data_IF_586516314412
#
_entry.id   IF_586516314412
#
_cell.length_a   1.000
_cell.length_b   1.000
_cell.length_c   1.000
_cell.angle_alpha   90.00
_cell.angle_beta   90.00
_cell.angle_gamma   90.00
#
_symmetry.space_group_name_H-M   'P 1'
#
loop_
_entity.id
_entity.type
_entity.pdbx_description
1 polymer ?
#
# COMPACT_ATOMS: atom_id res chain seq x y z
N UNK A 1 -42.20 -4.27 37.06
CA UNK A 1 -41.93 -5.26 35.96
C UNK A 1 -40.51 -4.27 35.45
N UNK A 2 -39.60 -5.55 35.38
CA UNK A 2 -38.31 -5.03 35.36
C UNK A 2 -38.32 -5.28 33.29
N UNK A 3 -38.07 -3.94 33.47
CA UNK A 3 -37.39 -4.21 31.53
C UNK A 3 -35.95 -4.51 31.88
N UNK A 4 -35.89 -5.91 30.93
CA UNK A 4 -34.49 -6.28 31.07
C UNK A 4 -33.80 -5.42 29.58
N UNK A 5 -33.02 -4.63 30.12
CA UNK A 5 -32.27 -4.19 29.24
C UNK A 5 -31.84 -5.14 28.16
N UNK A 6 -31.88 -5.54 27.14
CA UNK A 6 -31.73 -6.33 26.54
C UNK A 6 -30.21 -5.30 25.55
N UNK A 7 -28.95 -6.33 26.33
CA UNK A 7 -27.87 -5.61 26.00
C UNK A 7 -28.01 -6.00 24.19
N UNK A 8 -27.90 -4.67 23.55
CA UNK A 8 -27.56 -5.00 22.04
C UNK A 8 -25.94 -5.52 21.97
N UNK A 9 -25.68 -7.07 21.76
CA UNK A 9 -24.65 -7.22 21.41
C UNK A 9 -24.56 -6.53 19.91
N UNK A 10 -22.99 -6.46 19.52
CA UNK A 10 -22.70 -5.79 18.70
C UNK A 10 -22.34 -6.63 18.00
N UNK A 11 -23.07 -7.15 16.58
CA UNK A 11 -23.11 -8.23 15.74
C UNK A 11 -20.81 -8.67 15.84
N UNK A 12 -20.88 -9.64 15.58
CA UNK A 12 -19.58 -10.39 15.56
C UNK A 12 -19.17 -9.33 14.22
N UNK A 13 -17.60 -8.58 14.40
CA UNK A 13 -17.39 -7.96 13.10
C UNK A 13 -17.10 -8.81 12.18
N UNK A 14 -17.61 -8.10 10.96
CA UNK A 14 -17.37 -8.83 9.68
C UNK A 14 -16.36 -9.62 9.39
N UNK A 15 -16.00 -10.60 9.01
CA UNK A 15 -15.32 -11.57 8.99
C UNK A 15 -13.77 -10.36 7.38
N UNK A 16 -12.83 -9.76 7.66
CA UNK A 16 -12.47 -9.15 6.69
C UNK A 16 -11.20 -10.17 6.35
N UNK A 17 -11.53 -10.53 5.00
CA UNK A 17 -10.77 -11.12 4.31
C UNK A 17 -9.49 -10.93 3.83
N UNK A 18 -8.78 -11.80 4.02
CA UNK A 18 -7.35 -11.59 3.54
C UNK A 18 -6.96 -12.55 2.39
N UNK A 19 -5.16 -12.09 1.61
CA UNK A 19 -5.14 -12.53 0.42
C UNK A 19 -3.98 -14.20 1.62
N UNK A 20 -3.77 -14.75 1.10
CA UNK A 20 -2.83 -15.75 1.43
C UNK A 20 -1.82 -15.60 0.85
N UNK A 21 -0.45 -16.17 0.92
CA UNK A 21 0.98 -15.81 0.47
C UNK A 21 0.90 -15.67 -0.88
N UNK A 22 0.23 -17.24 -1.60
CA UNK A 22 0.21 -17.44 -2.93
C UNK A 22 -1.02 -16.49 -3.87
N UNK A 23 -2.09 -16.21 -3.10
CA UNK A 23 -3.01 -14.99 -3.56
C UNK A 23 -2.04 -13.31 -3.26
N UNK A 24 -1.79 -13.57 -2.53
CA UNK A 24 -0.73 -11.90 -2.45
C UNK A 24 -0.28 -11.79 -3.89
N UNK A 25 0.57 -13.43 -3.93
CA UNK A 25 1.99 -12.97 -5.26
C UNK A 25 1.55 -13.06 -6.44
N UNK A 26 0.05 -13.72 -6.74
CA UNK A 26 -0.54 -13.50 -7.95
C UNK A 26 -1.34 -12.10 -7.88
N UNK A 27 -1.94 -11.32 -6.80
CA UNK A 27 -2.24 -10.03 -7.13
C UNK A 27 -1.14 -9.36 -7.13
N UNK A 28 0.28 -9.35 -6.71
CA UNK A 28 1.63 -7.95 -7.08
C UNK A 28 1.95 -8.28 -8.19
N UNK A 29 1.93 -9.54 -9.02
CA UNK A 29 2.28 -9.85 -10.05
C UNK A 29 1.52 -9.13 -11.06
N UNK A 30 -0.03 -8.60 -10.90
CA UNK A 30 -1.34 -7.91 -12.37
C UNK A 30 -0.69 -6.82 -12.71
N UNK A 31 0.01 -5.46 -11.79
CA UNK A 31 0.89 -4.60 -12.50
C UNK A 31 1.61 -4.82 -14.03
N UNK A 32 1.33 -4.25 -14.88
CA UNK A 32 2.44 -4.25 -16.31
C UNK A 32 3.69 -3.92 -15.80
N UNK A 33 5.20 -3.89 -15.45
CA UNK A 33 5.50 -3.36 -15.05
C UNK A 33 6.92 -2.32 -16.26
N UNK A 34 6.47 -3.44 -17.54
CA UNK A 34 6.99 -2.36 -18.68
C UNK A 34 6.24 -1.23 -18.68
N UNK A 35 5.03 -1.10 -17.90
CA UNK A 35 3.90 0.49 -18.56
C UNK A 35 4.64 1.23 -17.50
N UNK A 36 4.80 2.79 -17.72
CA UNK A 36 5.06 3.18 -16.56
C UNK A 36 4.11 3.08 -15.13
N UNK A 37 2.80 3.50 -15.46
CA UNK A 37 1.54 3.58 -14.32
C UNK A 37 1.82 2.20 -14.03
N UNK A 38 1.62 0.95 -14.65
CA UNK A 38 1.79 -0.23 -13.92
C UNK A 38 3.32 -0.38 -12.77
N UNK A 39 4.30 -0.21 -13.10
CA UNK A 39 5.54 -0.10 -12.36
C UNK A 39 5.23 1.00 -11.57
N UNK A 40 5.05 2.03 -11.03
CA UNK A 40 4.56 2.82 -10.17
C UNK A 40 3.57 1.71 -9.31
N UNK A 41 2.52 1.41 -9.79
CA UNK A 41 1.39 0.79 -8.82
C UNK A 41 1.53 -0.77 -8.23
N UNK A 42 3.16 -1.30 -8.89
CA UNK A 42 3.34 -2.27 -8.20
C UNK A 42 4.34 -2.17 -7.00
N UNK A 43 5.23 -1.18 -7.28
CA UNK A 43 5.84 -0.45 -6.38
C UNK A 43 5.03 0.41 -5.05
N UNK A 44 3.93 0.67 -5.38
CA UNK A 44 2.91 1.56 -4.53
C UNK A 44 2.58 0.15 -3.38
N UNK A 45 1.73 -1.19 -4.32
CA UNK A 45 1.39 -2.12 -3.39
C UNK A 45 2.32 -2.95 -2.63
N UNK A 46 3.81 -3.07 -3.14
CA UNK A 46 4.61 -3.94 -2.37
C UNK A 46 5.08 -3.12 -1.07
N UNK A 47 5.84 -1.85 -1.38
CA UNK A 47 5.51 -0.82 -0.17
C UNK A 47 4.37 -1.05 0.79
N UNK A 48 3.34 -0.51 0.48
CA UNK A 48 2.04 -0.60 1.63
C UNK A 48 2.01 -1.93 1.90
N UNK A 49 2.12 -3.28 1.27
CA UNK A 49 2.06 -4.76 2.18
C UNK A 49 2.72 -4.99 3.38
N UNK A 50 4.45 -4.20 2.52
CA UNK A 50 5.74 -4.33 3.90
C UNK A 50 5.83 -3.74 4.69
N UNK A 51 4.81 -3.21 5.01
CA UNK A 51 4.97 -2.07 6.07
C UNK A 51 3.76 -2.03 6.45
N UNK A 52 2.81 -2.56 5.99
CA UNK A 52 0.76 -2.32 6.34
C UNK A 52 0.91 -1.14 6.58
N UNK A 53 0.85 0.23 5.90
CA UNK A 53 0.88 1.19 5.93
C UNK A 53 -0.93 1.51 5.50
N UNK A 54 -1.46 2.55 5.90
CA UNK A 54 -2.76 3.20 5.50
C UNK A 54 -2.66 3.76 4.31
N UNK A 55 -3.33 3.38 3.06
CA UNK A 55 -3.50 4.11 2.08
C UNK A 55 -3.03 5.53 2.39
N UNK A 56 -3.68 6.34 3.10
CA UNK A 56 -3.43 7.62 3.21
C UNK A 56 -2.27 8.16 3.61
N UNK A 57 -1.19 7.26 4.48
CA UNK A 57 -0.03 7.12 4.72
C UNK A 57 0.74 7.10 3.39
N UNK A 58 0.21 6.04 2.77
CA UNK A 58 0.88 6.11 1.53
C UNK A 58 0.99 7.45 0.57
N UNK A 59 -0.03 7.55 0.48
CA UNK A 59 -0.25 8.83 -0.44
C UNK A 59 0.69 9.89 0.37
N UNK A 60 0.76 10.13 1.26
CA UNK A 60 1.27 11.40 1.98
C UNK A 60 3.13 11.54 2.17
N UNK A 61 3.49 10.25 1.46
CA UNK A 61 4.61 9.89 1.97
C UNK A 61 5.58 10.78 0.85
N UNK A 62 6.46 11.84 1.50
CA UNK A 62 7.54 12.77 0.78
C UNK A 62 8.99 11.60 0.51
N UNK A 63 9.50 12.43 -0.76
CA UNK A 63 11.12 11.97 -0.74
C UNK A 63 11.77 11.87 0.76
N UNK A 64 11.80 13.04 1.59
CA UNK A 64 12.32 12.93 2.81
C UNK A 64 11.60 11.95 3.72
N UNK A 65 11.37 11.38 3.31
CA UNK A 65 11.08 10.17 4.68
C UNK A 65 11.36 8.85 3.85
N UNK A 66 11.73 8.90 3.17
CA UNK A 66 12.66 7.59 2.52
C UNK A 66 13.97 7.48 2.64
N UNK A 67 14.34 6.41 3.78
CA UNK A 67 16.07 6.42 4.08
C UNK A 67 16.33 5.03 3.18
N UNK A 68 16.61 5.12 2.36
CA UNK A 68 17.39 4.11 1.46
C UNK A 68 18.77 3.66 1.22
N UNK A 69 19.70 4.65 1.91
CA UNK A 69 20.89 4.66 2.13
C UNK A 69 21.57 3.88 3.27
N UNK A 70 20.99 3.79 4.25
CA UNK A 70 21.61 2.49 5.32
C UNK A 70 21.41 1.11 5.12
N UNK A 71 21.77 0.60 5.69
CA UNK A 71 22.10 -0.80 6.15
C UNK A 71 20.98 -1.57 6.53
N UNK A 72 19.70 -0.86 7.38
CA UNK A 72 18.49 -1.20 7.14
C UNK A 72 17.83 -0.09 6.92
N UNK A 73 17.25 -0.26 5.56
CA UNK A 73 16.37 0.93 4.84
C UNK A 73 14.93 0.60 5.61
N UNK A 74 14.56 1.93 5.88
CA UNK A 74 13.41 2.33 6.63
C UNK A 74 12.34 3.58 5.87
N UNK A 75 11.86 3.58 6.37
CA UNK A 75 10.27 4.79 5.60
C UNK A 75 9.70 5.21 7.26
N UNK A 76 9.68 6.76 7.05
CA UNK A 76 8.82 7.59 7.81
C UNK A 76 7.54 7.94 7.76
N UNK A 77 6.63 7.47 8.85
CA UNK A 77 5.32 8.11 8.26
C UNK A 77 4.47 8.74 8.94
N UNK A 78 3.88 9.65 8.76
CA UNK A 78 3.23 10.67 10.06
C UNK A 78 1.83 9.66 10.06
N UNK A 79 1.24 9.36 10.92
CA UNK A 79 0.20 9.20 11.43
C UNK A 79 -1.04 10.00 12.01
N UNK A 80 -2.55 9.49 12.63
CA UNK A 80 -3.51 10.01 13.29
C UNK A 80 -2.11 10.65 14.24
N UNK A 81 -2.52 12.22 13.91
CA UNK A 81 -2.17 13.07 15.05
C UNK A 81 -0.86 13.13 15.30
N UNK A 82 -0.18 13.53 13.96
CA UNK A 82 1.40 13.85 13.94
C UNK A 82 2.53 12.88 14.01
N UNK A 83 1.82 12.06 14.82
CA UNK A 83 3.55 10.81 15.12
C UNK A 83 3.93 10.63 14.54
N UNK A 84 5.08 10.61 13.99
CA UNK A 84 6.07 9.90 12.83
C UNK A 84 6.15 8.46 13.46
N UNK A 85 5.90 7.36 12.82
CA UNK A 85 6.48 6.22 12.83
C UNK A 85 7.89 5.70 11.88
N UNK A 86 8.52 5.17 12.57
CA UNK A 86 9.36 4.29 11.75
C UNK A 86 9.37 2.98 11.42
N UNK A 87 9.49 2.50 9.96
CA UNK A 87 8.87 0.99 9.75
C UNK A 87 9.92 0.68 8.86
N UNK A 88 10.98 -0.26 9.21
CA UNK A 88 11.82 -1.21 8.62
C UNK A 88 11.46 -1.84 7.10
N UNK A 89 11.85 -1.91 6.26
CA UNK A 89 11.81 -2.40 5.22
C UNK A 89 12.32 -3.20 4.25
N UNK A 90 12.14 -4.55 4.14
CA UNK A 90 12.78 -5.48 3.10
C UNK A 90 13.70 -5.13 1.73
N UNK A 91 14.77 -5.59 2.15
CA UNK A 91 15.71 -5.30 1.36
C UNK A 91 15.41 -5.25 -0.18
N UNK A 92 14.43 -5.98 -0.40
CA UNK A 92 13.45 -6.03 -1.79
C UNK A 92 13.01 -4.66 -2.27
N UNK A 93 12.08 -4.88 -1.45
CA UNK A 93 11.33 -3.39 -0.91
C UNK A 93 11.95 -2.11 -1.39
N UNK A 94 13.12 -1.86 -0.74
CA UNK A 94 14.01 -0.79 -1.02
C UNK A 94 15.00 -1.02 -2.58
N UNK A 95 15.38 -1.60 -2.94
CA UNK A 95 15.78 -2.00 -4.55
C UNK A 95 14.38 -1.39 -5.26
N UNK A 96 13.21 -2.02 -4.91
CA UNK A 96 12.40 -1.33 -5.70
C UNK A 96 11.53 0.12 -5.75
N UNK A 97 12.08 0.64 -4.57
CA UNK A 97 11.97 2.07 -4.49
C UNK A 97 13.14 2.88 -4.96
N UNK A 98 13.97 2.29 -5.13
CA UNK A 98 15.45 3.16 -5.56
C UNK A 98 15.38 2.78 -7.33
N UNK A 99 14.72 2.10 -8.04
CA UNK A 99 14.51 1.72 -9.11
C UNK A 99 13.75 2.66 -9.67
N UNK A 100 12.05 3.12 -8.64
CA UNK A 100 11.14 4.00 -8.73
C UNK A 100 12.00 5.09 -8.85
N UNK A 101 12.35 5.44 -7.65
CA UNK A 101 12.89 7.03 -7.83
C UNK A 101 14.17 7.57 -9.14
N UNK A 102 14.57 6.51 -9.68
CA UNK A 102 15.10 6.64 -10.39
C UNK A 102 14.15 7.49 -12.17
N UNK A 103 13.62 6.65 -12.24
CA UNK A 103 12.44 6.78 -12.97
C UNK A 103 11.38 7.58 -13.03
N UNK A 104 11.08 7.64 -11.33
CA UNK A 104 9.57 8.72 -11.57
C UNK A 104 10.48 10.53 -10.79
N UNK A 105 11.50 10.36 -10.10
CA UNK A 105 12.57 11.27 -9.52
C UNK A 105 13.55 11.57 -9.77
N UNK A 106 14.15 11.72 -10.75
CA UNK A 106 15.52 12.03 -11.14
C UNK A 106 16.11 13.15 -10.95
N UNK A 107 17.85 12.19 -10.30
CA UNK A 107 18.32 13.24 -9.42
C UNK A 107 18.56 14.98 -9.42
N UNK A 108 18.10 14.85 -10.43
CA UNK A 108 18.80 16.73 -11.43
C UNK A 108 17.51 17.20 -11.21
N UNK A 109 16.28 16.78 -10.79
CA UNK A 109 14.33 17.07 -10.08
C UNK A 109 14.13 17.17 -8.95
N UNK A 110 14.98 16.22 -8.30
CA UNK A 110 14.17 15.54 -7.22
C UNK A 110 14.27 16.42 -5.64
N UNK A 111 13.16 16.89 -5.82
CA UNK A 111 13.44 17.69 -3.96
C UNK A 111 12.99 16.87 -3.00
N UNK A 112 12.60 17.35 -2.24
CA UNK A 112 13.09 16.75 -0.32
C UNK A 112 11.48 16.45 0.00
N UNK A 113 10.76 17.38 -0.68
CA UNK A 113 9.04 17.48 0.04
C UNK A 113 8.15 16.97 -1.70
N UNK A 114 8.57 16.45 -2.76
CA UNK A 114 8.55 15.78 -3.25
C UNK A 114 7.51 14.74 -2.96
N UNK A 115 6.12 14.42 -3.52
CA UNK A 115 5.49 13.56 -3.51
C UNK A 115 5.63 12.16 -3.72
N UNK A 116 6.35 10.91 -2.77
CA UNK A 116 6.65 9.81 -3.84
C UNK A 116 6.05 9.61 -4.45
N UNK A 117 4.74 9.19 -4.55
CA UNK A 117 3.24 8.85 -5.85
C UNK A 117 2.93 9.59 -6.16
N UNK A 118 2.50 9.80 -7.08
CA UNK A 118 2.09 10.80 -7.94
C UNK A 118 1.53 10.15 -9.26
N UNK A 119 0.31 10.68 -9.91
CA UNK A 119 -0.56 10.61 -11.22
C UNK A 119 0.34 12.15 -11.96
N UNK A 120 -0.98 12.20 -12.88
CA UNK A 120 -1.21 13.90 -13.40
C UNK A 120 -0.74 14.47 -12.70
N UNK A 121 0.00 15.85 -13.48
CA UNK A 121 0.41 16.98 -12.34
C UNK A 121 1.66 17.03 -12.04
N UNK A 122 2.40 15.93 -11.78
CA UNK A 122 3.92 15.43 -11.50
C UNK A 122 3.97 15.59 -9.86
N UNK A 123 4.96 15.83 -9.20
CA UNK A 123 5.39 15.05 -7.75
C UNK A 123 4.99 16.20 -6.90
N UNK A 124 4.63 17.06 -7.23
CA UNK A 124 3.97 18.47 -5.56
C UNK A 124 2.71 18.08 -5.73
N UNK A 125 1.46 17.06 -6.20
CA UNK A 125 0.39 16.75 -6.20
C UNK A 125 0.58 15.21 -5.48
N UNK A 126 0.01 15.18 -4.91
CA UNK A 126 0.08 13.14 -4.11
C UNK A 126 -1.17 12.87 -5.52
N UNK A 127 -0.68 11.61 -5.42
CA UNK A 127 -2.05 10.81 -6.20
C UNK A 127 -3.07 10.61 -5.50
N UNK A 128 -4.30 10.65 -5.59
CA UNK A 128 -5.64 10.20 -4.80
C UNK A 128 -5.94 9.15 -4.36
N UNK A 129 -6.43 8.93 -3.28
CA UNK A 129 -7.33 7.28 -2.84
C UNK A 129 -8.43 6.90 -3.97
N UNK A 130 -8.91 7.55 -4.68
CA UNK A 130 -9.59 7.07 -6.30
C UNK A 130 -8.69 6.22 -7.11
N UNK A 131 -7.60 6.76 -7.10
CA UNK A 131 -6.32 6.28 -8.30
C UNK A 131 -6.43 4.97 -7.59
N UNK A 132 -5.89 4.50 -6.26
CA UNK A 132 -5.42 3.56 -5.77
C UNK A 132 -6.82 2.45 -5.70
N UNK A 133 -7.78 2.98 -5.56
CA UNK A 133 -8.72 2.01 -5.22
C UNK A 133 -9.26 1.80 -6.56
N UNK A 134 -9.29 2.73 -7.71
CA UNK A 134 -9.32 1.93 -8.51
C UNK A 134 -8.25 1.07 -9.35
N UNK A 135 -6.93 0.95 -9.36
CA UNK A 135 -5.97 0.18 -10.04
C UNK A 135 -5.83 -1.25 -8.86
N UNK A 136 -6.33 -0.82 -7.52
CA UNK A 136 -6.11 -2.20 -6.74
C UNK A 136 -7.23 -3.22 -7.00
N UNK A 137 -8.80 -2.51 -7.39
CA UNK A 137 -9.77 -3.19 -7.76
C UNK A 137 -10.01 -4.07 -8.92
N UNK A 138 -8.92 -3.54 -10.26
CA UNK A 138 -8.46 -4.12 -11.48
C UNK A 138 -7.39 -5.25 -11.15
N UNK A 139 -7.04 -4.74 -10.17
CA UNK A 139 -5.47 -5.59 -10.44
C UNK A 139 -6.62 -7.38 -9.35
N UNK A 140 -7.23 -6.60 -8.69
CA UNK A 140 -8.17 -7.65 -8.11
C UNK A 140 -8.66 -8.69 -8.95
N UNK A 141 -9.90 -7.71 -9.60
CA UNK A 141 -10.14 -8.72 -11.11
C UNK A 141 -9.52 -9.09 -12.13
N UNK A 142 -8.07 -8.53 -12.09
CA UNK A 142 -7.33 -9.59 -13.24
C UNK A 142 -7.04 -11.16 -12.07
N UNK A 143 -6.52 -10.91 -11.05
CA UNK A 143 -6.22 -12.21 -10.37
C UNK A 143 -6.95 -12.91 -10.24
N UNK A 144 -8.31 -12.81 -9.84
CA UNK A 144 -9.36 -13.67 -9.79
C UNK A 144 -9.56 -14.63 -11.26
N UNK A 145 -9.38 -14.23 -12.47
CA UNK A 145 -9.25 -15.01 -13.88
C UNK A 145 -8.18 -15.72 -13.35
N UNK A 146 -6.99 -15.30 -12.54
CA UNK A 146 -5.88 -16.87 -12.65
C UNK A 146 -6.33 -17.69 -11.31
N UNK A 147 -6.64 -17.03 -9.65
CA UNK A 147 -7.23 -17.82 -8.69
C UNK A 147 -8.73 -17.05 -8.54
N UNK A 148 -9.49 -17.82 -8.41
CA UNK A 148 -10.72 -17.39 -7.94
C UNK A 148 -11.20 -17.96 -7.01
N UNK A 149 -10.15 -18.00 -5.84
CA UNK A 149 -10.26 -18.32 -4.28
C UNK A 149 -9.88 -16.61 -4.17
N UNK A 150 -9.39 -15.87 -4.92
CA UNK A 150 -9.19 -14.60 -4.38
C UNK A 150 -10.42 -13.78 -3.90
N UNK A 151 -10.65 -12.88 -2.86
CA UNK A 151 -12.00 -12.11 -3.23
C UNK A 151 -12.46 -11.36 -4.55
N UNK A 152 -13.76 -11.42 -4.30
CA UNK A 152 -14.08 -10.67 -5.28
C UNK A 152 -13.96 -9.17 -5.30
N UNK A 153 -14.17 -8.50 -3.81
CA UNK A 153 -13.78 -7.22 -3.72
C UNK A 153 -12.21 -7.10 -3.09
N UNK A 154 -11.31 -6.46 -3.65
CA UNK A 154 -9.67 -6.28 -3.11
C UNK A 154 -9.55 -4.88 -3.15
N UNK A 155 -9.43 -4.42 -1.91
CA UNK A 155 -9.33 -3.35 -1.57
C UNK A 155 -8.15 -2.19 -1.15
N UNK A 156 -8.00 -1.87 -0.70
CA UNK A 156 -6.74 -1.12 -0.01
C UNK A 156 -6.29 -1.45 1.49
N UNK A 157 -7.52 -1.63 1.91
CA UNK A 157 -7.02 -1.90 3.28
C UNK A 157 -7.17 -3.15 3.93
N UNK A 158 -7.25 -4.36 2.72
CA UNK A 158 -7.19 -5.92 2.84
C UNK A 158 -6.02 -5.99 2.44
N UNK A 159 -5.04 -5.34 2.00
CA UNK A 159 -3.27 -5.29 2.05
C UNK A 159 -3.09 -5.30 3.17
N UNK A 160 -3.33 -4.14 4.23
CA UNK A 160 -3.07 -4.13 5.29
C UNK A 160 -3.03 -5.26 6.58
N UNK A 161 -4.64 -5.67 6.10
CA UNK A 161 -5.02 -6.99 7.00
C UNK A 161 -4.52 -8.18 6.63
N UNK A 162 -3.67 -8.26 5.28
CA UNK A 162 -3.29 -9.52 5.01
C UNK A 162 -1.56 -9.36 5.28
N UNK A 163 -0.68 -8.10 5.55
CA UNK A 163 0.30 -8.03 6.24
C UNK A 163 0.00 -8.80 8.07
N UNK A 164 -0.46 -8.00 8.43
CA UNK A 164 -1.32 -8.57 9.92
C UNK A 164 -0.84 -10.15 9.57
N UNK A 165 -1.93 -10.63 8.93
CA UNK A 165 -2.53 -11.85 9.47
C UNK A 165 -0.99 -12.74 8.78
N UNK A 166 0.10 -12.29 8.21
CA UNK A 166 1.20 -13.15 7.90
C UNK A 166 2.46 -12.91 8.67
N UNK A 167 2.07 -12.04 9.81
CA UNK A 167 2.84 -12.08 11.19
C UNK A 167 2.94 -13.12 11.90
N UNK A 168 1.38 -13.29 12.06
CA UNK A 168 1.45 -14.56 13.16
C UNK A 168 1.18 -15.99 12.25
#
# INVERSE_FOLDING_TARGET
ADVERLRYRKPPPALVGYLTKEELSIFLAQPNCKKRTGFRNMVFLVLMYDTAARCQEMLDLRIQDLVLHRTSPCVYFTGKGNKPRVVPILPKTAEHLRSYLKKFHPAENRKRDDYVFYAYGGPQRPMSPDTVAAFVKKYGESARHVCTSIPERVHPHMLRHTRAMHLY
#
